data_IF_663149673741
#
_entry.id   IF_663149673741
#
_cell.length_a   1.000
_cell.length_b   1.000
_cell.length_c   1.000
_cell.angle_alpha   90.00
_cell.angle_beta   90.00
_cell.angle_gamma   90.00
#
_symmetry.space_group_name_H-M   'P 1'
#
loop_
_entity.id
_entity.type
_entity.pdbx_description
1 polymer ?
#
# COMPACT_ATOMS: atom_id res chain seq x y z
N UNK A 1 -3.06 -16.25 -12.54
CA UNK A 1 -2.52 -16.28 -11.00
C UNK A 1 -1.71 -15.23 -10.94
N UNK A 2 -2.39 -13.99 -10.03
CA UNK A 2 -0.98 -12.61 -9.69
C UNK A 2 0.12 -13.26 -8.97
N UNK A 3 -0.09 -14.47 -8.35
CA UNK A 3 1.34 -14.92 -7.36
C UNK A 3 2.50 -15.46 -8.53
N UNK A 4 1.74 -16.30 -9.34
CA UNK A 4 2.88 -16.78 -10.58
C UNK A 4 3.63 -16.27 -11.73
N UNK A 5 2.85 -14.60 -11.86
CA UNK A 5 3.70 -13.96 -12.47
C UNK A 5 4.46 -13.19 -11.42
N UNK A 6 4.26 -12.95 -10.48
CA UNK A 6 5.00 -12.46 -9.58
C UNK A 6 6.41 -13.18 -9.02
N UNK A 7 5.88 -14.98 -9.02
CA UNK A 7 7.72 -15.95 -9.23
C UNK A 7 8.37 -15.67 -10.19
N UNK A 8 7.54 -15.94 -11.48
CA UNK A 8 8.09 -15.60 -12.66
C UNK A 8 9.42 -13.74 -13.11
N UNK A 9 8.73 -12.96 -12.16
CA UNK A 9 9.11 -11.95 -12.65
C UNK A 9 10.54 -11.81 -11.19
N UNK A 10 10.39 -12.61 -10.25
CA UNK A 10 11.31 -12.25 -9.69
C UNK A 10 12.61 -13.25 -9.77
N UNK A 11 12.39 -14.16 -10.43
CA UNK A 11 13.63 -15.38 -10.72
C UNK A 11 13.99 -14.17 -12.08
N UNK A 12 13.46 -13.57 -13.17
CA UNK A 12 13.87 -13.09 -14.19
C UNK A 12 14.80 -11.77 -13.80
N UNK A 13 14.75 -11.89 -12.51
CA UNK A 13 15.15 -10.31 -11.93
C UNK A 13 16.25 -10.30 -11.10
N UNK A 14 16.31 -12.10 -10.77
CA UNK A 14 17.18 -12.16 -9.47
C UNK A 14 16.85 -11.44 -7.97
N UNK A 15 15.38 -11.54 -7.87
CA UNK A 15 14.78 -10.99 -6.55
C UNK A 15 14.69 -11.98 -5.36
N UNK A 16 16.04 -12.27 -4.75
CA UNK A 16 15.96 -12.91 -3.45
C UNK A 16 14.82 -12.82 -2.48
N UNK A 17 14.16 -13.39 -1.50
CA UNK A 17 13.53 -13.84 -0.64
C UNK A 17 13.89 -12.81 0.49
N UNK A 18 15.25 -13.21 1.03
CA UNK A 18 15.45 -11.48 1.71
C UNK A 18 15.48 -10.98 1.11
N UNK A 19 15.54 -9.98 0.06
CA UNK A 19 14.53 -8.69 -0.28
C UNK A 19 13.68 -8.46 -0.24
N UNK A 20 12.93 -9.35 -0.59
CA UNK A 20 11.41 -9.15 -0.51
C UNK A 20 11.08 -8.76 1.12
N UNK A 21 11.37 -9.75 2.05
CA UNK A 21 10.62 -9.96 3.25
C UNK A 21 11.79 -8.38 3.59
N UNK A 22 12.82 -8.04 3.42
CA UNK A 22 13.45 -7.02 3.79
C UNK A 22 12.16 -6.02 3.01
N UNK A 23 12.02 -5.54 1.84
CA UNK A 23 10.83 -4.72 1.39
C UNK A 23 9.94 -4.50 1.93
N UNK A 24 9.16 -5.68 2.48
CA UNK A 24 7.79 -6.13 3.40
C UNK A 24 7.86 -5.47 5.07
N UNK A 25 8.81 -5.83 5.57
CA UNK A 25 8.77 -4.88 6.76
C UNK A 25 9.40 -3.44 6.70
N UNK A 26 10.46 -3.18 5.45
CA UNK A 26 10.37 -1.66 5.35
C UNK A 26 9.06 -0.99 5.41
N UNK A 27 8.21 -1.90 4.55
CA UNK A 27 6.51 -1.21 4.20
C UNK A 27 6.10 -0.64 5.27
N UNK A 28 6.12 -2.15 5.84
CA UNK A 28 5.24 -1.61 7.33
C UNK A 28 5.86 -0.65 8.52
N UNK A 29 6.74 -0.91 8.56
CA UNK A 29 7.70 0.18 8.86
C UNK A 29 7.39 1.92 8.68
N UNK A 30 7.61 2.09 7.54
CA UNK A 30 7.34 3.28 6.83
C UNK A 30 5.83 3.84 7.33
N UNK A 31 4.86 2.86 6.93
CA UNK A 31 3.63 3.13 7.14
C UNK A 31 3.15 3.96 8.62
N UNK A 32 3.70 2.60 9.35
CA UNK A 32 3.92 2.67 11.05
C UNK A 32 4.22 4.53 11.09
N UNK A 33 5.12 4.40 10.87
CA UNK A 33 5.89 5.84 11.12
C UNK A 33 5.35 6.93 10.73
N UNK A 34 4.85 6.94 9.40
CA UNK A 34 3.96 7.67 9.10
C UNK A 34 2.36 8.20 9.61
N UNK A 35 1.65 6.87 10.38
CA UNK A 35 0.89 7.08 11.26
C UNK A 35 1.28 7.63 12.53
N UNK A 36 2.39 7.38 13.00
CA UNK A 36 2.59 7.93 15.10
C UNK A 36 2.94 9.33 14.47
N UNK A 37 3.59 9.50 13.07
CA UNK A 37 3.79 11.37 12.97
C UNK A 37 2.47 12.10 12.28
N UNK A 38 1.54 11.54 12.28
CA UNK A 38 0.42 12.31 11.95
C UNK A 38 0.69 12.47 10.83
N UNK A 39 1.51 12.09 9.39
CA UNK A 39 1.83 12.77 8.33
C UNK A 39 0.52 12.29 7.12
N UNK A 40 -0.14 11.43 7.66
CA UNK A 40 -1.58 10.65 7.20
C UNK A 40 -2.74 11.21 7.28
N UNK A 41 -2.62 12.16 8.12
CA UNK A 41 -4.00 12.69 8.89
C UNK A 41 -4.42 13.95 7.90
N UNK A 42 -3.53 14.34 6.59
CA UNK A 42 -4.03 15.36 5.56
C UNK A 42 -4.73 14.33 4.25
N UNK A 43 -4.95 13.23 4.71
CA UNK A 43 -5.15 12.24 3.80
C UNK A 43 -6.51 11.46 3.59
N UNK A 44 -6.27 10.94 5.35
CA UNK A 44 -7.27 9.79 5.74
C UNK A 44 -8.51 10.80 6.47
N UNK A 45 -9.64 10.49 5.98
CA UNK A 45 -10.77 10.80 6.45
C UNK A 45 -11.34 10.09 7.54
N UNK A 46 -11.53 10.49 8.51
CA UNK A 46 -12.57 9.17 9.74
C UNK A 46 -13.63 8.93 9.31
N UNK A 47 -13.79 7.26 8.84
CA UNK A 47 -14.92 6.41 8.83
C UNK A 47 -15.09 5.87 9.99
N UNK A 48 -16.83 5.92 9.78
CA UNK A 48 -17.38 4.74 10.85
C UNK A 48 -16.89 3.38 10.49
N UNK A 49 -17.00 2.56 11.28
CA UNK A 49 -16.89 1.02 10.74
C UNK A 49 -17.19 0.57 12.47
N UNK A 50 -16.66 -0.80 12.91
CA UNK A 50 -17.29 -1.60 13.97
C UNK A 50 -15.57 -2.49 14.21
N UNK A 51 -15.14 -2.53 15.91
CA UNK A 51 -14.20 -2.73 16.05
C UNK A 51 -14.55 -4.54 16.20
N UNK A 52 -13.65 -5.04 16.85
CA UNK A 52 -13.56 -6.79 16.83
C UNK A 52 -14.41 -6.77 17.87
N UNK A 53 -15.21 -6.48 18.63
CA UNK A 53 -16.56 -7.09 18.97
C UNK A 53 -17.75 -6.12 18.84
N UNK A 54 -17.52 -5.74 17.85
CA UNK A 54 -18.70 -5.06 16.81
C UNK A 54 -19.09 -3.72 17.26
N UNK A 55 -18.24 -2.93 18.08
CA UNK A 55 -18.91 -1.86 18.52
C UNK A 55 -18.72 -0.89 17.63
N UNK A 56 -19.58 0.46 17.06
CA UNK A 56 -19.45 1.59 16.28
C UNK A 56 -18.36 1.95 16.68
N UNK A 57 -17.09 2.58 15.99
CA UNK A 57 -15.64 3.16 16.09
C UNK A 57 -15.38 3.96 14.87
N UNK A 58 -15.24 5.10 15.35
CA UNK A 58 -14.62 6.10 14.06
C UNK A 58 -12.95 5.22 13.61
N UNK A 59 -12.19 5.16 12.75
CA UNK A 59 -11.27 4.57 12.45
C UNK A 59 -10.84 6.06 11.52
N UNK A 60 -9.19 6.59 12.07
CA UNK A 60 -8.68 7.46 11.42
C UNK A 60 -6.95 7.03 11.32
N UNK A 61 -7.27 5.60 10.86
CA UNK A 61 -6.06 5.44 10.76
C UNK A 61 -6.03 3.67 9.95
N UNK A 62 -4.97 3.34 9.10
CA UNK A 62 -4.77 1.86 8.23
C UNK A 62 -4.89 0.92 9.37
N UNK A 63 -5.99 0.31 9.17
CA UNK A 63 -5.73 -1.41 10.27
C UNK A 63 -5.29 -2.31 9.88
N UNK A 64 -4.67 -1.94 8.59
CA UNK A 64 -3.86 -3.09 7.61
C UNK A 64 -2.36 -3.22 8.14
N UNK A 65 -1.80 -1.72 8.78
CA UNK A 65 -0.45 -1.84 9.38
C UNK A 65 -0.62 -2.52 10.48
N UNK A 66 0.87 -3.33 10.30
CA UNK A 66 1.13 -4.59 11.39
C UNK A 66 2.61 -4.26 12.00
N UNK A 67 2.72 -2.79 13.19
CA UNK A 67 4.05 -2.81 13.31
C UNK A 67 5.06 -4.05 13.82
N UNK A 68 4.60 -5.13 14.25
CA UNK A 68 5.14 -6.35 14.51
C UNK A 68 5.65 -6.66 13.90
N UNK A 69 5.68 -6.24 12.34
CA UNK A 69 6.61 -7.14 11.34
C UNK A 69 7.87 -6.97 11.09
N UNK A 70 8.90 -8.43 11.08
CA UNK A 70 9.99 -8.37 11.29
C UNK A 70 10.38 -9.06 10.23
N UNK A 71 11.99 -8.92 9.92
CA UNK A 71 12.66 -9.52 8.92
C UNK A 71 12.39 -11.05 9.39
N UNK A 72 12.64 -10.97 10.80
CA UNK A 72 12.66 -12.74 11.62
C UNK A 72 11.25 -13.36 11.58
N UNK A 73 10.28 -12.60 11.16
CA UNK A 73 8.98 -12.88 12.09
C UNK A 73 8.50 -13.54 10.30
N UNK A 74 9.20 -12.56 9.03
CA UNK A 74 8.75 -12.88 7.51
C UNK A 74 9.25 -14.00 7.02
N UNK A 75 10.85 -14.22 7.70
CA UNK A 75 11.56 -15.75 7.06
C UNK A 75 10.71 -16.88 7.17
N UNK A 76 10.20 -17.11 8.50
CA UNK A 76 9.21 -18.32 8.91
C UNK A 76 8.17 -18.63 8.00
N UNK A 77 7.57 -17.39 7.04
CA UNK A 77 6.43 -17.67 6.30
C UNK A 77 6.80 -18.91 4.98
N UNK A 78 5.75 -19.81 4.78
CA UNK A 78 6.33 -20.37 3.90
C UNK A 78 5.85 -19.52 2.14
N UNK A 79 6.15 -19.99 1.34
CA UNK A 79 5.82 -19.99 -0.27
C UNK A 79 4.12 -19.86 -0.24
N UNK A 80 3.74 -18.77 -0.82
CA UNK A 80 2.35 -18.96 -1.67
C UNK A 80 1.87 -19.44 -2.13
N UNK A 81 2.65 -19.94 -3.46
CA UNK A 81 2.21 -20.25 -5.05
C UNK A 81 2.72 -21.40 -4.97
N UNK A 82 3.97 -21.42 -5.57
CA UNK A 82 5.27 -22.46 -5.56
C UNK A 82 5.63 -22.94 -4.09
N UNK A 83 5.47 -24.09 -3.70
CA UNK A 83 5.86 -24.75 -2.49
C UNK A 83 7.49 -25.39 -2.42
N UNK A 84 7.92 -25.36 -3.75
CA UNK A 84 9.44 -25.92 -3.46
C UNK A 84 10.24 -24.84 -4.17
N UNK A 85 9.83 -24.08 -4.82
CA UNK A 85 10.91 -23.10 -5.52
C UNK A 85 10.87 -21.89 -5.57
N UNK A 86 9.19 -21.30 -4.70
CA UNK A 86 8.34 -19.93 -4.36
C UNK A 86 9.30 -19.04 -3.59
N UNK A 87 9.12 -18.32 -3.75
CA UNK A 87 9.89 -16.96 -3.05
C UNK A 87 8.73 -16.04 -2.18
N UNK A 88 7.64 -15.98 -2.97
CA UNK A 88 6.79 -15.11 -2.63
C UNK A 88 6.10 -15.81 -1.74
N UNK A 89 5.86 -14.90 -0.47
CA UNK A 89 4.91 -15.50 0.45
C UNK A 89 3.48 -14.67 1.10
N UNK A 90 2.66 -14.56 1.57
CA UNK A 90 1.19 -14.01 2.06
C UNK A 90 2.10 -12.80 2.74
N UNK A 91 3.24 -12.41 3.42
CA UNK A 91 4.27 -11.66 4.09
C UNK A 91 4.73 -10.26 3.20
N UNK A 92 4.58 -10.86 2.02
CA UNK A 92 5.35 -10.10 0.90
C UNK A 92 4.43 -9.93 -0.29
N UNK A 93 3.24 -10.26 -0.36
CA UNK A 93 1.77 -9.81 -1.21
C UNK A 93 1.68 -8.29 -0.49
N UNK A 94 0.88 -7.79 -1.54
CA UNK A 94 0.19 -7.29 -1.32
C UNK A 94 -1.09 -7.53 -0.07
N UNK A 95 -1.61 -6.64 0.59
CA UNK A 95 -2.20 -7.13 1.97
C UNK A 95 -4.05 -6.32 1.25
N UNK A 96 -4.79 -8.14 2.29
CA UNK A 96 -6.38 -7.40 1.68
C UNK A 96 -7.26 -6.26 2.39
N UNK A 97 -7.25 -5.42 1.96
CA UNK A 97 -8.02 -3.96 2.67
C UNK A 97 -9.18 -3.92 2.07
N UNK A 98 -10.39 -3.07 2.48
CA UNK A 98 -11.54 -2.69 2.07
C UNK A 98 -10.74 -1.12 2.42
N UNK A 99 -11.47 -0.43 1.03
CA UNK A 99 -11.38 0.95 1.09
C UNK A 99 -11.43 2.17 0.16
N UNK A 100 -11.51 3.15 0.05
CA UNK A 100 -12.09 3.97 -1.08
C UNK A 100 -11.13 5.71 -1.45
N UNK A 101 -10.62 5.94 -2.42
CA UNK A 101 -10.12 7.12 -2.88
C UNK A 101 -10.76 7.90 -3.56
N UNK A 102 -10.65 9.35 -3.34
CA UNK A 102 -11.54 10.31 -4.39
C UNK A 102 -10.32 11.33 -4.22
N UNK A 103 -10.50 11.99 -5.18
CA UNK A 103 -9.87 13.52 -5.82
C UNK A 103 -10.75 14.01 -6.66
N UNK A 104 -10.85 15.90 -6.27
CA UNK A 104 -11.26 16.49 -7.05
C UNK A 104 -10.61 17.06 -8.38
N UNK A 105 -10.54 16.93 -8.96
CA UNK A 105 -10.12 17.56 -10.04
C UNK A 105 -11.02 19.01 -11.03
N UNK A 106 -9.89 19.62 -11.77
CA UNK A 106 -10.77 20.73 -12.11
C UNK A 106 -9.76 21.20 -13.10
N UNK A 107 -10.39 21.94 -13.90
CA UNK A 107 -9.20 22.88 -14.83
C UNK A 107 -8.66 24.20 -14.24
N UNK A 108 -7.37 24.43 -14.76
CA UNK A 108 -6.66 25.33 -14.16
C UNK A 108 -7.12 26.51 -13.60
N UNK A 109 -7.83 27.19 -15.38
CA UNK A 109 -8.94 28.42 -15.02
C UNK A 109 -9.90 28.64 -13.79
N UNK A 110 -10.49 26.87 -13.56
CA UNK A 110 -11.58 27.34 -13.15
C UNK A 110 -11.06 27.58 -11.39
N UNK A 111 -9.86 26.64 -11.19
CA UNK A 111 -9.38 26.64 -9.85
C UNK A 111 -8.81 27.76 -9.77
N UNK A 112 -8.76 28.79 -10.87
CA UNK A 112 -8.16 30.23 -10.43
C UNK A 112 -9.49 31.16 -10.12
N UNK A 113 -10.71 31.08 -11.06
CA UNK A 113 -12.00 31.70 -10.88
C UNK A 113 -12.52 31.45 -9.55
N UNK A 114 -12.23 30.35 -9.04
CA UNK A 114 -12.85 29.88 -7.13
C UNK A 114 -11.62 30.36 -6.21
N UNK A 115 -10.09 30.87 -6.12
CA UNK A 115 -9.29 31.20 -5.83
C UNK A 115 -9.05 29.82 -4.53
N UNK A 116 -8.78 28.59 -5.76
CA UNK A 116 -8.26 27.54 -5.13
C UNK A 116 -7.13 27.07 -5.45
N UNK A 117 -5.85 26.85 -4.38
CA UNK A 117 -4.13 26.38 -4.63
C UNK A 117 -4.45 25.04 -5.04
N UNK A 118 -4.02 24.93 -6.59
CA UNK A 118 -4.09 24.02 -7.05
C UNK A 118 -3.02 22.89 -6.04
N UNK A 119 -2.86 21.36 -5.32
CA UNK A 119 -1.75 20.77 -4.83
C UNK A 119 -1.20 20.14 -5.69
N UNK A 120 -1.40 19.68 -6.78
CA UNK A 120 -0.87 18.94 -8.01
C UNK A 120 -0.97 20.01 -9.19
N UNK A 121 -0.32 19.36 -10.22
CA UNK A 121 -0.69 19.01 -11.47
C UNK A 121 -0.47 18.39 -12.31
N UNK A 122 -1.09 17.61 -13.17
CA UNK A 122 -1.24 16.22 -14.32
C UNK A 122 -0.03 16.89 -15.13
N UNK A 123 1.42 16.53 -15.65
CA UNK A 123 1.77 17.03 -16.33
C UNK A 123 2.49 15.68 -17.14
N UNK A 124 1.87 15.70 -18.31
CA UNK A 124 2.15 15.01 -19.34
C UNK A 124 1.57 13.42 -19.47
N UNK A 125 0.57 12.86 -19.86
CA UNK A 125 -0.33 12.21 -20.42
C UNK A 125 0.47 11.09 -21.77
N UNK A 126 1.56 10.07 -21.37
CA UNK A 126 2.43 9.62 -22.48
C UNK A 126 1.57 8.73 -23.33
N UNK A 127 0.88 9.08 -23.92
CA UNK A 127 -0.20 8.18 -25.50
C UNK A 127 0.41 8.80 -26.46
N UNK A 128 1.67 8.34 -27.16
CA UNK A 128 1.80 7.49 -28.19
C UNK A 128 2.07 6.44 -28.10
N UNK A 129 1.09 5.69 -28.53
CA UNK A 129 0.70 4.51 -28.91
C UNK A 129 0.95 4.13 -30.26
N UNK A 130 2.41 3.61 -31.09
CA UNK A 130 2.51 3.61 -32.66
C UNK A 130 1.16 2.94 -33.27
#
# INVERSE_FOLDING_TARGET
MMGLTAEMLARMHGISREMQDAFAARSHARAWAATQSGAFKNEIIPTSGHDADGVLKQFNYDEVIRPETTVEALTTLRPAFDPVSGTVTAGTSSALSDGAAAMLVMSESRARELGLKPRARVRFDGGRWL
#
